data_IF_467380819378
#
_entry.id   IF_467380819378
#
_cell.length_a   1.000
_cell.length_b   1.000
_cell.length_c   1.000
_cell.angle_alpha   90.00
_cell.angle_beta   90.00
_cell.angle_gamma   90.00
#
_symmetry.space_group_name_H-M   'P 1'
#
loop_
_entity.id
_entity.type
_entity.pdbx_description
1 polymer ?
#
# COMPACT_ATOMS: atom_id res chain seq x y z
N UNK A 1 40.20 1.11 30.82
CA UNK A 1 40.01 2.12 30.34
C UNK A 1 40.37 1.99 28.64
N UNK A 2 38.68 2.95 28.15
CA UNK A 2 39.21 2.62 26.46
C UNK A 2 37.88 1.66 26.06
N UNK A 3 36.61 2.14 27.11
CA UNK A 3 35.28 1.94 26.10
C UNK A 3 35.19 2.32 24.77
N UNK A 4 35.35 1.50 23.68
CA UNK A 4 35.41 1.62 22.07
C UNK A 4 34.08 1.89 21.88
N UNK A 5 32.88 2.98 21.39
CA UNK A 5 31.79 3.10 21.51
C UNK A 5 31.27 2.33 20.14
N UNK A 6 29.76 1.54 20.61
CA UNK A 6 29.25 0.97 19.56
C UNK A 6 28.86 2.06 18.60
N UNK A 7 29.14 2.48 17.58
CA UNK A 7 28.58 2.91 16.16
C UNK A 7 26.93 2.87 16.68
N UNK A 8 26.26 3.76 16.76
CA UNK A 8 24.89 4.47 16.84
C UNK A 8 24.19 3.53 15.48
N UNK A 9 23.36 2.82 15.62
CA UNK A 9 22.22 2.76 14.66
C UNK A 9 22.04 3.49 13.41
N UNK A 10 22.33 3.62 12.18
CA UNK A 10 21.95 4.09 11.22
C UNK A 10 20.51 3.80 10.73
N UNK A 11 19.60 4.53 10.66
CA UNK A 11 17.86 4.54 10.44
C UNK A 11 18.23 4.17 9.50
N UNK A 12 17.80 2.50 9.37
CA UNK A 12 17.31 1.96 8.06
C UNK A 12 16.09 1.83 9.05
N UNK A 13 15.35 2.67 8.11
CA UNK A 13 14.15 3.00 7.47
C UNK A 13 13.61 1.19 7.69
N UNK A 14 12.96 0.90 8.44
CA UNK A 14 12.56 -0.83 7.84
C UNK A 14 11.75 -0.64 6.51
N UNK A 15 12.53 -1.31 5.35
CA UNK A 15 11.69 -1.91 4.77
C UNK A 15 9.93 -1.95 4.48
N UNK A 16 9.31 -1.06 4.79
CA UNK A 16 7.91 -1.61 4.71
C UNK A 16 8.09 -2.21 3.26
N UNK A 17 8.15 -3.65 3.66
CA UNK A 17 7.80 -5.17 2.50
C UNK A 17 6.85 -4.30 1.98
N UNK A 18 7.07 -4.28 0.75
CA UNK A 18 6.16 -4.12 -0.71
C UNK A 18 5.06 -4.88 -0.36
N UNK A 19 4.07 -5.51 0.51
CA UNK A 19 3.17 -5.90 0.43
C UNK A 19 2.36 -5.51 0.36
N UNK A 20 1.66 -5.80 -0.92
CA UNK A 20 0.58 -5.14 -1.62
C UNK A 20 -1.28 -6.43 -1.46
N UNK A 21 -2.11 -4.58 -1.57
CA UNK A 21 -3.31 -5.98 -1.45
C UNK A 21 -3.86 -5.72 -2.90
N UNK A 22 -4.33 -6.51 -3.35
CA UNK A 22 -4.89 -6.50 -4.16
C UNK A 22 -6.06 -6.10 -4.03
N UNK A 23 -6.64 -5.46 -5.64
CA UNK A 23 -7.61 -4.45 -5.75
C UNK A 23 -8.99 -5.19 -6.00
N UNK A 24 -8.91 -6.44 -6.32
CA UNK A 24 -10.00 -7.30 -6.93
C UNK A 24 -10.29 -7.01 -8.55
N UNK A 25 -10.13 -6.70 -8.88
CA UNK A 25 -9.75 -5.73 -10.43
C UNK A 25 -8.53 -5.93 -10.92
N UNK A 26 -8.37 -6.79 -11.67
CA UNK A 26 -6.92 -7.34 -12.92
C UNK A 26 -6.36 -6.14 -13.39
N UNK A 27 -7.08 -5.09 -14.33
CA UNK A 27 -7.21 -4.61 -14.64
C UNK A 27 -6.12 -2.62 -13.81
N UNK A 28 -6.81 -2.58 -12.33
CA UNK A 28 -6.50 -1.89 -11.57
C UNK A 28 -5.29 -2.08 -11.06
N UNK A 29 -5.12 -3.88 -10.66
CA UNK A 29 -3.92 -4.19 -9.92
C UNK A 29 -2.93 -4.14 -10.75
N UNK A 30 -3.26 -4.33 -12.22
CA UNK A 30 -2.01 -4.79 -13.41
C UNK A 30 -1.67 -2.76 -13.20
N UNK A 31 -2.57 -1.54 -13.35
CA UNK A 31 -2.26 -0.58 -13.10
C UNK A 31 -1.76 0.17 -11.99
N UNK A 32 -1.57 -0.42 -10.80
CA UNK A 32 -1.25 -0.38 -9.90
C UNK A 32 0.66 -0.88 -9.39
N UNK A 33 0.68 -1.79 -10.23
CA UNK A 33 2.09 -2.68 -10.26
C UNK A 33 1.86 -3.74 -9.21
N UNK A 34 0.45 -4.24 -9.23
CA UNK A 34 0.13 -5.54 -8.13
C UNK A 34 -0.62 -5.30 -7.06
N UNK A 35 -1.36 -3.84 -7.18
CA UNK A 35 -2.35 -4.08 -6.28
C UNK A 35 -2.00 -2.52 -5.18
N UNK A 36 -2.83 -2.11 -4.12
CA UNK A 36 -1.68 -1.13 -3.22
C UNK A 36 -1.12 -1.47 -2.32
N UNK A 37 -0.26 -0.53 -1.96
CA UNK A 37 1.13 -0.88 -0.95
C UNK A 37 0.23 -0.62 0.80
N UNK A 38 0.07 -1.80 1.03
CA UNK A 38 -0.35 -2.21 2.73
C UNK A 38 0.74 -0.56 3.61
N UNK A 39 -0.82 -0.32 4.31
CA UNK A 39 -0.29 1.15 5.21
C UNK A 39 -0.66 2.46 4.57
N UNK A 40 -1.13 2.30 3.25
CA UNK A 40 -1.39 3.52 2.72
C UNK A 40 -2.79 3.98 2.67
N UNK A 41 -3.13 5.56 2.72
CA UNK A 41 -4.68 6.42 2.82
C UNK A 41 -4.64 6.45 1.23
N UNK A 42 -6.09 5.89 0.54
CA UNK A 42 -6.25 6.23 -0.65
C UNK A 42 -7.34 6.98 -0.78
N UNK A 43 -7.33 7.69 -1.45
CA UNK A 43 -8.44 8.61 -1.75
C UNK A 43 -9.42 7.93 -3.80
N UNK A 44 -10.61 8.07 -3.53
CA UNK A 44 -10.91 7.41 -4.72
C UNK A 44 -12.25 8.49 -5.00
N UNK A 45 -11.83 9.16 -6.14
CA UNK A 45 -12.76 10.35 -6.75
C UNK A 45 -13.15 10.50 -8.17
N UNK A 46 -14.61 10.62 -8.56
CA UNK A 46 -14.98 10.99 -9.82
C UNK A 46 -16.47 11.11 -9.72
N UNK A 47 -17.26 11.20 -10.95
CA UNK A 47 -18.25 11.82 -10.99
C UNK A 47 -19.76 11.41 -10.30
N UNK A 48 -21.03 11.25 -10.46
CA UNK A 48 -21.96 10.45 -10.04
C UNK A 48 -22.33 9.19 -11.04
N UNK A 49 -22.59 8.01 -10.36
CA UNK A 49 -22.40 6.88 -11.34
C UNK A 49 -21.34 6.30 -11.69
N UNK A 50 -19.83 6.88 -11.64
CA UNK A 50 -18.83 6.48 -12.07
C UNK A 50 -18.11 5.49 -11.32
N UNK A 51 -19.16 4.33 -10.42
CA UNK A 51 -18.90 2.99 -9.89
C UNK A 51 -17.91 3.14 -8.56
N UNK A 52 -18.05 4.54 -8.12
CA UNK A 52 -16.87 4.45 -6.47
C UNK A 52 -17.09 3.39 -5.40
N UNK A 53 -18.63 3.29 -5.20
CA UNK A 53 -19.54 2.16 -4.65
C UNK A 53 -18.90 0.80 -4.63
N UNK A 54 -19.66 0.40 -6.08
CA UNK A 54 -19.15 -0.46 -6.64
C UNK A 54 -17.94 -1.33 -6.62
N UNK A 55 -16.37 0.10 -6.64
CA UNK A 55 -15.12 -0.32 -6.71
C UNK A 55 -14.85 -0.96 -4.73
N UNK A 56 -15.39 -0.33 -4.40
CA UNK A 56 -15.22 0.06 -2.52
C UNK A 56 -16.00 -1.50 -2.25
N UNK A 57 -17.08 -1.94 -2.78
CA UNK A 57 -17.28 -2.97 -2.42
C UNK A 57 -16.99 -4.39 -2.98
N UNK A 58 -16.34 -4.20 -4.27
CA UNK A 58 -15.16 -5.28 -4.69
C UNK A 58 -14.15 -5.50 -3.94
N UNK A 59 -13.17 -4.30 -3.46
CA UNK A 59 -12.40 -4.46 -2.82
C UNK A 59 -12.55 -5.47 -1.88
N UNK A 60 -13.59 -4.70 -0.64
CA UNK A 60 -14.00 -5.20 0.20
C UNK A 60 -14.12 -7.15 0.37
N UNK A 61 -14.59 -7.35 -1.03
CA UNK A 61 -14.88 -8.72 -1.05
C UNK A 61 -14.10 -9.75 -1.53
N UNK A 62 -12.91 -9.15 -2.19
CA UNK A 62 -11.74 -9.45 -3.23
C UNK A 62 -10.47 -8.94 -3.25
N UNK A 63 -10.40 -7.68 -2.04
CA UNK A 63 -9.27 -7.16 -1.81
C UNK A 63 -8.31 -7.56 -0.64
#
# INVERSE_FOLDING_TARGET
MGQEIQHRKGLEGEMVGDERCLSGVDGLDNILGGGFPRGGFYLIQGDPGSGKTTLALQFLLEG
#
